data_IF_089837086920
#
_entry.id   IF_089837086920
#
_cell.length_a   1.000
_cell.length_b   1.000
_cell.length_c   1.000
_cell.angle_alpha   90.00
_cell.angle_beta   90.00
_cell.angle_gamma   90.00
#
_symmetry.space_group_name_H-M   'P 1'
#
loop_
_entity.id
_entity.type
_entity.pdbx_description
1 polymer ?
#
# COMPACT_ATOMS: atom_id res chain seq x y z
N UNK A 1 -4.68 -28.05 2.92
CA UNK A 1 -5.37 -29.97 3.11
C UNK A 1 -6.89 -29.69 2.12
N UNK A 2 -7.55 -29.41 2.09
CA UNK A 2 -8.20 -29.70 1.49
C UNK A 2 -8.23 -29.29 -0.09
N UNK A 3 -7.74 -28.02 -0.74
CA UNK A 3 -7.15 -27.84 -1.68
C UNK A 3 -6.57 -29.54 -2.75
N UNK A 4 -6.03 -30.31 -2.04
CA UNK A 4 -5.00 -31.44 -2.69
C UNK A 4 -6.48 -32.60 -2.65
N UNK A 5 -7.18 -32.48 -1.71
CA UNK A 5 -8.28 -33.79 -1.84
C UNK A 5 -8.97 -33.77 -2.97
N UNK A 6 -9.33 -32.85 -3.42
CA UNK A 6 -10.24 -32.40 -4.47
C UNK A 6 -10.00 -32.65 -5.93
N UNK A 7 -8.33 -32.69 -6.23
CA UNK A 7 -7.76 -33.05 -7.25
C UNK A 7 -7.71 -34.46 -7.32
N UNK A 8 -7.46 -35.03 -5.53
CA UNK A 8 -7.36 -36.54 -5.98
C UNK A 8 -8.64 -36.99 -6.29
N UNK A 9 -9.77 -36.52 -6.00
CA UNK A 9 -11.29 -36.51 -6.34
C UNK A 9 -11.50 -36.77 -7.54
N UNK A 10 -10.99 -36.01 -8.30
CA UNK A 10 -11.26 -35.94 -10.08
C UNK A 10 -10.43 -36.54 -10.63
N UNK A 11 -9.73 -37.60 -10.18
CA UNK A 11 -8.78 -38.36 -10.44
C UNK A 11 -7.34 -37.58 -10.97
N UNK A 12 -6.58 -36.70 -10.20
CA UNK A 12 -5.73 -36.09 -10.97
C UNK A 12 -5.11 -34.12 -12.06
N UNK A 13 -4.64 -34.13 -12.25
CA UNK A 13 -4.37 -32.76 -12.75
C UNK A 13 -5.50 -33.19 -14.45
N UNK A 14 -4.97 -34.07 -14.58
CA UNK A 14 -5.40 -34.27 -16.12
C UNK A 14 -7.07 -34.38 -16.50
N UNK A 15 -7.63 -34.24 -15.43
CA UNK A 15 -8.94 -34.12 -15.33
C UNK A 15 -10.04 -32.96 -14.65
N UNK A 16 -9.08 -32.27 -14.46
CA UNK A 16 -9.06 -31.39 -13.42
C UNK A 16 -10.00 -29.96 -14.47
N UNK A 17 -9.83 -29.91 -16.04
CA UNK A 17 -10.30 -29.00 -16.87
C UNK A 17 -12.03 -29.15 -17.01
N UNK A 18 -12.69 -30.51 -16.90
CA UNK A 18 -13.71 -30.53 -16.47
C UNK A 18 -14.63 -30.10 -15.48
N UNK A 19 -13.92 -29.94 -14.50
CA UNK A 19 -14.53 -28.57 -13.42
C UNK A 19 -14.26 -27.52 -14.19
N UNK A 20 -14.23 -26.60 -15.34
CA UNK A 20 -13.79 -25.30 -15.21
C UNK A 20 -15.27 -25.01 -15.84
N UNK A 21 -15.88 -25.60 -16.47
CA UNK A 21 -17.75 -24.77 -16.83
C UNK A 21 -18.62 -24.56 -15.40
N UNK A 22 -17.91 -25.16 -14.53
CA UNK A 22 -19.08 -25.46 -13.28
C UNK A 22 -18.39 -24.27 -12.44
N UNK A 23 -17.20 -24.26 -12.22
CA UNK A 23 -16.67 -23.01 -11.66
C UNK A 23 -16.50 -21.61 -12.75
N UNK A 24 -16.71 -22.04 -13.73
CA UNK A 24 -17.07 -20.65 -14.49
C UNK A 24 -18.45 -20.12 -14.37
N UNK A 25 -19.30 -20.78 -13.92
CA UNK A 25 -20.86 -20.58 -13.81
C UNK A 25 -20.70 -20.18 -12.43
N UNK A 26 -20.20 -20.31 -11.75
CA UNK A 26 -20.14 -19.86 -9.90
C UNK A 26 -18.92 -18.20 -9.99
N UNK A 27 -18.26 -18.65 -10.91
CA UNK A 27 -17.70 -16.76 -10.81
C UNK A 27 -18.41 -16.21 -12.00
N UNK A 28 -20.02 -15.93 -12.36
CA UNK A 28 -20.58 -15.21 -12.39
C UNK A 28 -21.79 -15.30 -11.19
N UNK A 29 -21.59 -15.57 -10.07
CA UNK A 29 -23.16 -15.38 -9.37
C UNK A 29 -22.45 -14.37 -8.64
N UNK A 30 -23.72 -13.87 -8.10
CA UNK A 30 -24.48 -12.66 -7.46
C UNK A 30 -23.72 -12.77 -6.36
N UNK A 31 -24.17 -13.30 -5.92
CA UNK A 31 -23.46 -13.73 -4.46
C UNK A 31 -21.74 -13.57 -4.19
N UNK A 32 -21.09 -12.85 -3.70
CA UNK A 32 -19.54 -12.39 -3.59
C UNK A 32 -19.21 -13.55 -2.98
N UNK A 33 -19.68 -14.16 -2.13
CA UNK A 33 -18.81 -15.64 -1.48
C UNK A 33 -18.71 -16.70 -2.07
N UNK A 34 -19.93 -16.52 -2.94
CA UNK A 34 -20.15 -18.06 -4.18
C UNK A 34 -18.62 -17.57 -5.09
N UNK A 35 -18.72 -16.49 -5.56
CA UNK A 35 -17.62 -16.07 -6.67
C UNK A 35 -16.35 -15.68 -6.04
N UNK A 36 -16.13 -15.42 -4.96
CA UNK A 36 -14.72 -15.31 -4.78
C UNK A 36 -14.06 -16.74 -4.58
N UNK A 37 -15.22 -17.71 -3.62
CA UNK A 37 -14.90 -19.16 -3.95
C UNK A 37 -14.36 -19.95 -5.01
N UNK A 38 -15.42 -19.48 -6.34
CA UNK A 38 -15.35 -19.95 -7.74
C UNK A 38 -13.44 -19.48 -8.01
N UNK A 39 -13.42 -18.05 -7.67
CA UNK A 39 -12.17 -17.82 -7.86
C UNK A 39 -10.91 -18.02 -7.65
N UNK A 40 -11.18 -18.34 -6.23
CA UNK A 40 -10.34 -19.01 -5.48
C UNK A 40 -9.81 -20.35 -6.14
N UNK A 41 -10.77 -21.04 -6.62
CA UNK A 41 -10.72 -22.95 -6.98
C UNK A 41 -10.07 -22.59 -8.59
N UNK A 42 -10.43 -21.17 -9.27
CA UNK A 42 -9.78 -21.11 -10.35
C UNK A 42 -8.57 -20.59 -10.51
N UNK A 43 -7.91 -19.95 -9.68
CA UNK A 43 -6.54 -19.57 -9.53
C UNK A 43 -6.03 -20.85 -8.95
N UNK A 44 -6.47 -21.69 -8.83
CA UNK A 44 -5.77 -23.37 -8.06
C UNK A 44 -5.60 -24.09 -9.27
N UNK A 45 -6.43 -23.99 -10.19
CA UNK A 45 -6.25 -25.00 -11.49
C UNK A 45 -5.29 -23.32 -12.35
N UNK A 46 -5.51 -22.77 -12.43
CA UNK A 46 -4.56 -21.60 -13.40
C UNK A 46 -3.17 -22.14 -13.07
N UNK A 47 -2.74 -22.40 -11.69
CA UNK A 47 -1.32 -22.31 -11.19
C UNK A 47 -0.83 -23.91 -11.48
N UNK A 48 -1.57 -24.74 -12.55
CA UNK A 48 -1.32 -25.94 -12.48
C UNK A 48 -1.35 -26.21 -14.24
N UNK A 49 -1.94 -25.33 -15.00
CA UNK A 49 -1.74 -25.22 -16.02
C UNK A 49 -0.59 -25.09 -16.77
N UNK A 50 0.32 -25.66 -17.99
CA UNK A 50 1.13 -25.74 -18.55
C UNK A 50 1.41 -25.10 -19.38
N UNK A 51 0.13 -24.41 -20.41
CA UNK A 51 0.17 -23.87 -21.62
C UNK A 51 -0.23 -22.24 -20.98
N UNK A 52 0.40 -21.63 -21.91
CA UNK A 52 -0.81 -19.88 -21.57
C UNK A 52 -1.72 -19.56 -22.15
N UNK A 53 -1.93 -20.53 -23.94
CA UNK A 53 -3.12 -20.73 -24.81
C UNK A 53 -4.42 -20.90 -23.57
N UNK A 54 -4.16 -22.31 -22.74
CA UNK A 54 -5.26 -22.71 -21.79
C UNK A 54 -5.41 -21.39 -20.90
N UNK A 55 -4.58 -21.06 -20.56
CA UNK A 55 -4.55 -19.69 -19.34
C UNK A 55 -5.57 -18.70 -19.94
N UNK A 56 -4.95 -18.13 -21.05
CA UNK A 56 -5.90 -16.96 -22.16
C UNK A 56 -7.19 -17.69 -22.47
N UNK A 57 -7.57 -18.50 -22.66
CA UNK A 57 -8.59 -19.61 -22.97
C UNK A 57 -9.66 -19.43 -21.95
N UNK A 58 -9.08 -19.19 -20.38
CA UNK A 58 -9.64 -19.59 -19.32
C UNK A 58 -10.09 -17.88 -19.10
N UNK A 59 -9.28 -16.75 -19.05
CA UNK A 59 -9.67 -15.24 -19.14
C UNK A 59 -10.85 -14.92 -20.08
N UNK A 60 -9.98 -15.20 -21.40
CA UNK A 60 -11.37 -15.12 -22.31
C UNK A 60 -12.58 -15.34 -22.01
N UNK A 61 -12.82 -16.76 -21.98
CA UNK A 61 -14.11 -16.93 -21.51
C UNK A 61 -14.78 -16.49 -20.72
N UNK A 62 -14.53 -15.54 -19.46
CA UNK A 62 -14.95 -14.69 -18.14
C UNK A 62 -15.16 -13.58 -19.04
N UNK A 63 -14.32 -12.96 -19.70
CA UNK A 63 -14.66 -11.35 -20.13
C UNK A 63 -15.40 -11.56 -21.54
N UNK A 64 -15.59 -12.80 -22.11
CA UNK A 64 -16.80 -12.75 -23.13
C UNK A 64 -17.96 -13.11 -22.57
N UNK A 65 -17.97 -13.91 -21.38
CA UNK A 65 -19.39 -14.39 -20.62
C UNK A 65 -20.06 -12.86 -20.72
N UNK A 66 -21.42 -13.23 -20.65
CA UNK A 66 -22.79 -11.94 -20.40
C UNK A 66 -23.12 -11.98 -18.76
N UNK A 67 -22.15 -10.66 -18.48
CA UNK A 67 -22.30 -10.65 -17.01
C UNK A 67 -21.33 -9.73 -16.74
N UNK A 68 -21.25 -8.62 -15.29
CA UNK A 68 -20.38 -7.79 -15.12
C UNK A 68 -19.53 -8.47 -14.09
N UNK A 69 -20.04 -9.87 -13.69
CA UNK A 69 -19.48 -10.55 -12.23
C UNK A 69 -18.32 -11.03 -12.66
N UNK A 70 -18.56 -11.71 -14.13
CA UNK A 70 -17.39 -12.62 -14.80
C UNK A 70 -16.19 -11.78 -14.62
N UNK A 71 -16.46 -10.17 -15.77
CA UNK A 71 -15.37 -9.11 -15.57
C UNK A 71 -14.83 -8.97 -14.60
N UNK A 72 -15.28 -8.89 -13.24
CA UNK A 72 -15.05 -8.77 -11.24
C UNK A 72 -13.73 -10.16 -11.07
N UNK A 73 -14.55 -11.32 -11.57
CA UNK A 73 -13.91 -12.64 -11.35
C UNK A 73 -12.55 -12.69 -12.22
N UNK A 74 -12.74 -11.95 -13.47
CA UNK A 74 -11.34 -12.17 -14.03
C UNK A 74 -10.69 -10.96 -13.73
N UNK A 75 -10.67 -10.18 -12.80
CA UNK A 75 -10.29 -9.08 -12.58
C UNK A 75 -8.96 -9.81 -11.65
N UNK A 76 -9.84 -10.40 -10.56
CA UNK A 76 -9.59 -11.09 -9.30
C UNK A 76 -8.67 -12.41 -9.98
N UNK A 77 -8.62 -13.09 -11.14
CA UNK A 77 -7.87 -14.01 -11.46
C UNK A 77 -6.09 -13.75 -12.10
N UNK A 78 -6.57 -12.38 -12.65
CA UNK A 78 -5.23 -11.89 -13.61
C UNK A 78 -4.51 -11.71 -12.53
N UNK A 79 -3.92 -12.04 -10.98
CA UNK A 79 -2.58 -11.86 -10.50
C UNK A 79 -2.13 -13.36 -10.96
N UNK A 80 -3.17 -14.22 -10.29
CA UNK A 80 -2.44 -15.49 -10.47
C UNK A 80 -2.20 -15.58 -11.82
N UNK A 81 -2.88 -15.39 -13.27
CA UNK A 81 -2.40 -16.13 -14.11
C UNK A 81 -1.47 -14.86 -14.91
N UNK A 82 -1.01 -13.88 -14.82
CA UNK A 82 0.11 -12.95 -14.76
C UNK A 82 1.58 -13.67 -14.46
N UNK A 83 1.44 -14.11 -12.89
CA UNK A 83 2.26 -15.05 -12.02
C UNK A 83 2.84 -16.26 -12.67
N UNK A 84 1.54 -16.61 -13.01
CA UNK A 84 2.12 -18.27 -14.26
C UNK A 84 2.60 -17.80 -15.47
N UNK A 85 2.13 -17.00 -16.29
CA UNK A 85 2.87 -17.00 -17.31
C UNK A 85 4.10 -16.44 -17.04
N UNK A 86 4.55 -15.68 -16.57
CA UNK A 86 5.74 -15.31 -16.12
C UNK A 86 6.50 -16.60 -15.88
N UNK A 87 6.05 -16.91 -15.19
CA UNK A 87 6.89 -18.85 -14.83
C UNK A 87 6.87 -19.62 -15.87
N UNK A 88 5.89 -19.71 -16.75
CA UNK A 88 6.36 -20.79 -17.48
C UNK A 88 7.40 -20.01 -18.89
N UNK A 89 6.84 -18.95 -18.93
CA UNK A 89 8.12 -17.84 -20.02
C UNK A 89 9.61 -17.65 -19.39
N UNK A 90 9.65 -17.93 -18.11
CA UNK A 90 10.87 -17.78 -17.64
C UNK A 90 11.69 -19.10 -17.52
N UNK A 91 10.86 -20.07 -17.65
CA UNK A 91 11.80 -21.17 -17.62
C UNK A 91 12.08 -21.75 -19.41
N UNK A 92 11.81 -20.62 -20.22
CA UNK A 92 11.80 -21.37 -21.64
C UNK A 92 13.36 -21.02 -22.58
N UNK A 93 13.65 -19.61 -21.85
CA UNK A 93 15.09 -18.71 -21.82
C UNK A 93 16.28 -18.98 -21.48
N UNK A 94 17.26 -19.87 -22.22
CA UNK A 94 18.58 -20.19 -21.23
C UNK A 94 19.45 -18.75 -21.26
N UNK A 95 19.70 -18.49 -19.78
CA UNK A 95 21.32 -18.56 -19.64
C UNK A 95 21.69 -17.21 -20.14
N UNK A 96 20.79 -15.82 -19.77
CA UNK A 96 21.53 -14.60 -19.77
C UNK A 96 20.98 -13.91 -18.74
N UNK A 97 21.65 -13.00 -18.22
CA UNK A 97 21.64 -12.35 -16.60
C UNK A 97 20.97 -11.22 -17.19
N UNK A 98 19.91 -10.99 -17.60
CA UNK A 98 19.01 -10.09 -17.98
C UNK A 98 17.58 -9.74 -17.83
N UNK A 99 17.40 -11.42 -17.01
CA UNK A 99 16.24 -12.41 -16.71
C UNK A 99 15.24 -11.63 -16.04
N UNK A 100 15.85 -10.77 -15.23
CA UNK A 100 14.58 -9.74 -14.15
C UNK A 100 13.92 -8.68 -14.79
N UNK A 101 14.55 -8.20 -15.68
CA UNK A 101 13.85 -6.79 -15.91
C UNK A 101 12.74 -6.48 -17.20
N UNK A 102 12.91 -7.54 -18.26
CA UNK A 102 12.13 -7.72 -19.08
C UNK A 102 10.51 -8.23 -19.50
N UNK A 103 9.61 -7.55 -19.84
CA UNK A 103 8.12 -7.92 -19.41
C UNK A 103 8.07 -8.99 -20.91
N UNK A 104 7.29 -10.18 -20.40
CA UNK A 104 7.14 -10.98 -22.08
C UNK A 104 5.86 -10.68 -22.58
N UNK A 105 5.45 -10.50 -23.57
CA UNK A 105 4.62 -10.36 -24.36
C UNK A 105 3.52 -10.94 -24.18
N UNK A 106 3.24 -11.77 -23.57
CA UNK A 106 2.77 -12.66 -23.33
C UNK A 106 1.57 -12.25 -22.17
N UNK A 107 2.64 -11.64 -20.80
CA UNK A 107 2.15 -10.72 -19.90
C UNK A 107 1.58 -9.48 -20.32
N UNK A 108 2.21 -8.67 -21.13
CA UNK A 108 2.12 -7.57 -21.34
C UNK A 108 0.43 -7.56 -21.86
N UNK A 109 0.07 -8.40 -22.39
CA UNK A 109 -1.14 -8.72 -23.24
C UNK A 109 -2.43 -8.69 -21.45
N UNK A 110 -1.97 -9.45 -20.94
CA UNK A 110 -3.09 -9.55 -19.34
C UNK A 110 -2.53 -8.08 -18.52
N UNK A 111 -1.23 -7.48 -18.72
CA UNK A 111 -1.33 -6.05 -18.41
C UNK A 111 -2.57 -5.02 -19.09
N UNK A 112 -2.46 -5.47 -20.70
CA UNK A 112 -3.58 -4.55 -21.25
C UNK A 112 -5.16 -5.03 -20.80
N UNK A 113 -5.58 -6.09 -20.78
CA UNK A 113 -6.47 -6.59 -19.91
C UNK A 113 -6.40 -5.82 -18.77
N UNK A 114 -5.93 -5.73 -17.55
CA UNK A 114 -6.04 -5.64 -16.46
C UNK A 114 -6.35 -3.90 -16.43
N UNK A 115 -5.96 -3.15 -17.41
CA UNK A 115 -5.64 -1.78 -17.97
C UNK A 115 -6.97 -1.11 -18.31
N UNK A 116 -7.80 -2.09 -19.65
CA UNK A 116 -9.18 -1.90 -19.86
C UNK A 116 -10.01 -2.41 -18.77
N UNK A 117 -10.40 -3.22 -17.52
CA UNK A 117 -10.77 -3.25 -16.96
C UNK A 117 -10.90 -2.57 -15.81
N UNK A 118 -10.12 -1.63 -15.50
CA UNK A 118 -9.10 -0.15 -14.91
C UNK A 118 -10.16 1.17 -15.16
N UNK A 119 -10.50 0.59 -16.48
CA UNK A 119 -11.22 2.14 -17.19
C UNK A 119 -13.07 1.50 -16.96
N UNK A 120 -13.28 0.30 -16.64
CA UNK A 120 -14.43 -0.38 -17.11
C UNK A 120 -15.65 0.59 -16.37
N UNK A 121 -16.82 0.38 -16.53
CA UNK A 121 -17.86 0.65 -15.23
C UNK A 121 -17.66 0.69 -14.55
N UNK A 122 -18.33 1.13 -13.87
CA UNK A 122 -18.41 1.53 -11.68
C UNK A 122 -18.49 0.17 -10.92
N UNK A 123 -19.27 -0.77 -11.84
CA UNK A 123 -19.96 -1.90 -10.90
C UNK A 123 -18.79 -3.15 -10.97
N UNK A 124 -17.49 -2.83 -11.93
CA UNK A 124 -16.18 -3.80 -11.75
C UNK A 124 -14.94 -3.11 -11.48
N UNK A 125 -14.82 -1.74 -11.56
CA UNK A 125 -13.91 -0.95 -11.61
C UNK A 125 -13.18 -0.86 -9.72
N UNK A 126 -13.69 -1.64 -9.17
CA UNK A 126 -13.35 -1.62 -7.61
C UNK A 126 -12.42 -2.76 -8.16
N UNK A 127 -12.73 -4.03 -8.63
CA UNK A 127 -12.07 -4.81 -8.55
C UNK A 127 -10.49 -4.61 -9.11
N UNK A 128 -9.82 -3.38 -10.04
CA UNK A 128 -8.34 -3.22 -10.14
C UNK A 128 -7.94 -2.92 -9.01
N UNK A 129 -8.26 -1.89 -8.47
CA UNK A 129 -8.06 -1.62 -7.33
C UNK A 129 -7.93 -2.52 -6.08
N UNK A 130 -8.48 -3.54 -5.76
CA UNK A 130 -8.09 -4.42 -5.07
C UNK A 130 -7.18 -5.44 -5.55
N UNK A 131 -7.04 -5.84 -7.11
CA UNK A 131 -5.98 -6.38 -7.34
C UNK A 131 -4.79 -5.69 -7.37
N UNK A 132 -4.60 -4.53 -7.67
CA UNK A 132 -3.53 -4.21 -7.88
C UNK A 132 -2.06 -4.88 -7.44
N UNK A 133 -2.34 -4.69 -5.46
CA UNK A 133 -1.12 -4.97 -5.04
C UNK A 133 -0.20 -6.30 -5.17
N UNK A 134 -1.36 -7.23 -5.13
CA UNK A 134 -0.90 -8.73 -5.35
C UNK A 134 -0.13 -8.39 -6.97
N UNK A 135 -1.13 -8.25 -8.12
CA UNK A 135 0.07 -7.69 -9.51
C UNK A 135 1.74 -7.26 -9.28
N UNK A 136 1.10 -5.99 -8.19
CA UNK A 136 2.80 -5.45 -8.29
C UNK A 136 3.68 -6.31 -7.14
N UNK A 137 3.23 -6.81 -7.05
CA UNK A 137 4.49 -8.35 -5.61
C UNK A 137 5.40 -8.95 -6.68
N UNK A 138 4.84 -9.37 -8.16
CA UNK A 138 5.75 -10.07 -8.86
C UNK A 138 5.93 -9.65 -10.24
N UNK A 139 5.35 -8.19 -10.91
CA UNK A 139 5.77 -7.97 -11.78
C UNK A 139 6.90 -7.44 -12.14
N UNK A 140 7.87 -7.94 -13.30
CA UNK A 140 9.00 -7.17 -13.97
C UNK A 140 9.02 -5.81 -13.50
N UNK A 141 9.67 -4.88 -13.51
CA UNK A 141 9.61 -3.46 -13.42
C UNK A 141 10.26 -2.46 -13.98
N UNK A 142 9.84 -2.67 -15.38
CA UNK A 142 10.57 -1.14 -16.62
C UNK A 142 9.90 0.20 -16.50
N UNK A 143 10.53 0.93 -16.62
CA UNK A 143 10.19 2.10 -16.45
C UNK A 143 8.46 2.51 -17.18
N UNK A 144 8.25 2.03 -18.29
CA UNK A 144 7.09 2.24 -18.43
C UNK A 144 5.75 1.86 -18.36
N UNK A 145 6.24 0.39 -17.75
CA UNK A 145 5.01 -0.58 -16.49
C UNK A 145 4.85 0.56 -15.39
N UNK A 146 5.86 0.78 -14.81
CA UNK A 146 5.86 1.60 -13.60
C UNK A 146 4.99 3.08 -13.97
N UNK A 147 5.06 3.99 -14.74
CA UNK A 147 4.33 4.66 -15.05
C UNK A 147 3.06 4.28 -15.61
N UNK A 148 2.57 3.31 -16.05
CA UNK A 148 1.56 3.09 -16.84
C UNK A 148 0.72 2.43 -15.43
N UNK A 149 1.23 1.62 -14.33
CA UNK A 149 0.92 1.61 -12.78
C UNK A 149 0.62 3.14 -12.04
N UNK A 150 1.51 3.80 -12.55
CA UNK A 150 1.32 5.40 -11.85
C UNK A 150 -0.33 5.97 -12.47
N UNK A 151 -0.53 5.51 -13.49
CA UNK A 151 -1.42 6.37 -13.97
C UNK A 151 -2.84 5.71 -13.96
N UNK A 152 -2.81 4.53 -13.48
CA UNK A 152 -4.50 3.33 -13.17
C UNK A 152 -4.01 4.32 -11.84
N UNK A 153 -2.87 4.20 -10.70
CA UNK A 153 -3.19 4.55 -9.45
C UNK A 153 -4.01 5.95 -9.81
N UNK A 154 -3.15 7.06 -9.95
CA UNK A 154 -3.81 7.85 -10.41
C UNK A 154 -5.52 8.04 -10.45
N UNK A 155 -5.90 7.38 -11.17
CA UNK A 155 -7.34 6.77 -11.67
C UNK A 155 -8.33 6.81 -10.60
N UNK A 156 -8.06 5.67 -9.59
CA UNK A 156 -8.22 5.30 -8.20
C UNK A 156 -8.24 6.43 -7.48
N UNK A 157 -7.29 7.11 -7.59
CA UNK A 157 -7.30 8.22 -6.43
C UNK A 157 -8.47 9.32 -6.89
N UNK A 158 -8.52 9.93 -7.77
CA UNK A 158 -9.15 10.15 -8.18
C UNK A 158 -10.57 9.89 -8.84
N UNK A 159 -10.90 8.91 -8.47
CA UNK A 159 -12.63 8.30 -8.79
C UNK A 159 -13.65 8.40 -8.29
N UNK A 160 -14.67 9.23 -9.20
CA UNK A 160 -15.86 9.57 -8.27
C UNK A 160 -16.51 8.81 -7.12
N UNK A 161 -15.76 7.46 -7.33
CA UNK A 161 -16.50 6.62 -5.98
C UNK A 161 -15.68 6.43 -4.97
N UNK A 162 -16.60 6.60 -3.20
CA UNK A 162 -15.79 6.58 -2.43
C UNK A 162 -15.34 4.70 -2.68
N UNK A 163 -15.96 3.78 -2.89
CA UNK A 163 -15.83 2.91 -2.78
C UNK A 163 -14.49 2.13 -3.23
N UNK A 164 -14.08 3.21 -4.44
CA UNK A 164 -13.08 2.73 -5.07
C UNK A 164 -11.48 3.60 -4.54
N UNK A 165 -12.01 4.70 -4.11
CA UNK A 165 -10.86 5.10 -3.28
C UNK A 165 -10.55 4.97 -2.17
N UNK A 166 -11.57 3.96 -1.47
CA UNK A 166 -11.44 3.28 0.16
C UNK A 166 -10.23 2.20 -0.21
N UNK A 167 -9.80 1.84 -1.49
CA UNK A 167 -8.49 0.90 -1.68
C UNK A 167 -7.44 1.58 -2.06
N UNK A 168 -7.43 2.70 -2.85
CA UNK A 168 -6.31 3.63 -3.44
C UNK A 168 -5.20 3.40 -2.49
N UNK A 169 -5.38 3.71 -1.20
CA UNK A 169 -4.12 4.09 -0.11
C UNK A 169 -3.36 2.01 -0.59
N UNK A 170 -3.75 1.04 -0.16
CA UNK A 170 -3.42 -0.21 -0.53
C UNK A 170 -2.85 -0.57 -1.63
N UNK A 171 -3.71 -0.14 -2.97
CA UNK A 171 -3.11 0.00 -4.47
C UNK A 171 -1.64 0.64 -4.12
N UNK A 172 -1.65 1.86 -3.93
CA UNK A 172 -0.51 2.68 -3.94
C UNK A 172 0.59 1.72 -2.88
N UNK A 173 0.48 1.23 -1.89
CA UNK A 173 1.65 0.99 -0.99
C UNK A 173 1.79 -0.65 -1.76
N UNK A 174 1.07 -1.02 -2.93
CA UNK A 174 1.25 -2.28 -3.25
C UNK A 174 2.52 -2.34 -4.13
N UNK A 175 1.63 -0.99 -4.95
CA UNK A 175 2.50 -0.69 -6.09
C UNK A 175 3.86 -0.27 -5.63
N UNK A 176 4.39 0.60 -4.67
CA UNK A 176 5.20 1.12 -4.06
C UNK A 176 6.18 0.19 -3.67
N UNK A 177 5.62 -0.95 -2.96
CA UNK A 177 6.47 -2.47 -1.85
C UNK A 177 6.76 -3.22 -3.57
N UNK A 178 6.17 -3.49 -4.88
CA UNK A 178 6.36 -3.88 -5.66
C UNK A 178 8.00 -3.39 -6.25
N UNK A 179 8.41 -2.04 -6.15
CA UNK A 179 9.29 -1.40 -6.67
C UNK A 179 11.02 -2.12 -6.10
N UNK A 180 11.48 -3.31 -6.50
CA UNK A 180 12.48 -3.66 -6.01
C UNK A 180 13.70 -2.77 -5.60
N UNK A 181 13.80 -1.73 -6.74
CA UNK A 181 15.48 -1.20 -6.79
C UNK A 181 14.89 0.22 -6.12
N UNK A 182 15.94 0.60 -5.47
CA UNK A 182 15.81 1.28 -4.21
C UNK A 182 15.50 3.10 -4.39
N UNK A 183 16.22 3.16 -5.31
CA UNK A 183 16.47 4.92 -6.11
C UNK A 183 15.22 4.97 -6.67
N UNK A 184 14.55 3.62 -7.59
CA UNK A 184 13.08 4.05 -8.52
C UNK A 184 12.56 4.34 -7.08
N UNK A 185 12.15 3.23 -6.54
CA UNK A 185 11.10 3.16 -5.17
C UNK A 185 11.00 4.62 -4.50
N UNK A 186 12.08 4.58 -3.75
CA UNK A 186 12.23 6.43 -3.42
C UNK A 186 11.67 7.52 -4.39
N UNK A 187 12.10 7.76 -5.31
CA UNK A 187 11.62 8.82 -6.53
C UNK A 187 10.44 8.26 -6.49
N UNK A 188 9.51 7.33 -6.69
CA UNK A 188 8.16 6.67 -6.72
C UNK A 188 7.42 7.03 -5.41
N UNK A 189 8.14 6.73 -3.98
CA UNK A 189 7.55 7.44 -2.87
C UNK A 189 7.35 9.25 -3.31
N UNK A 190 8.21 9.65 -3.18
CA UNK A 190 8.32 10.84 -3.60
C UNK A 190 7.25 11.84 -4.93
N UNK A 191 7.26 11.01 -5.72
CA UNK A 191 6.55 11.91 -7.34
C UNK A 191 4.99 11.11 -7.33
N UNK A 192 4.90 10.35 -6.76
CA UNK A 192 3.66 9.36 -7.09
C UNK A 192 3.02 9.36 -5.23
N UNK A 193 3.39 8.43 -4.56
CA UNK A 193 2.48 8.25 -3.45
C UNK A 193 2.39 9.31 -2.63
N UNK A 194 3.53 10.23 -2.06
CA UNK A 194 3.10 11.60 -1.27
C UNK A 194 1.83 12.24 -1.97
N UNK A 195 2.07 12.83 -3.21
CA UNK A 195 1.30 13.16 -3.48
C UNK A 195 -0.45 12.76 -3.23
N UNK A 196 -0.53 11.72 -3.98
CA UNK A 196 -1.79 10.55 -4.37
C UNK A 196 -2.10 10.28 -3.10
N UNK A 197 -1.37 9.98 -1.79
CA UNK A 197 -1.65 10.06 -0.17
C UNK A 197 -2.06 11.44 0.06
N UNK A 198 -1.66 12.48 -0.40
CA UNK A 198 -1.93 14.18 0.23
C UNK A 198 -3.14 14.13 -0.22
N UNK A 199 -3.74 14.14 -1.54
CA UNK A 199 -5.26 14.20 -2.36
C UNK A 199 -5.87 13.25 -1.40
N UNK A 200 -5.76 12.08 -1.09
CA UNK A 200 -6.85 11.05 -0.08
C UNK A 200 -7.02 11.76 1.20
N UNK A 201 -5.75 12.08 1.83
CA UNK A 201 -6.03 12.57 3.08
C UNK A 201 -6.92 13.82 3.10
N UNK A 202 -7.26 14.60 2.06
CA UNK A 202 -8.35 16.15 2.10
C UNK A 202 -9.51 15.15 1.73
N UNK A 203 -9.75 13.74 1.64
CA UNK A 203 -10.72 13.24 0.84
C UNK A 203 -11.90 13.67 1.86
N UNK A 204 -13.28 13.75 0.76
CA UNK A 204 -14.55 14.33 1.53
C UNK A 204 -14.95 13.17 2.62
N UNK A 205 -14.82 12.19 2.11
CA UNK A 205 -14.93 10.99 2.91
C UNK A 205 -14.03 10.59 4.18
N UNK A 206 -14.32 10.94 5.26
CA UNK A 206 -13.61 10.22 6.42
C UNK A 206 -13.12 8.79 6.36
N UNK A 207 -13.99 7.30 5.75
CA UNK A 207 -13.49 6.39 5.56
C UNK A 207 -12.20 6.71 4.75
N UNK A 208 -12.12 6.83 3.71
CA UNK A 208 -10.80 7.36 2.98
C UNK A 208 -9.67 7.65 3.95
N UNK A 209 -10.15 8.93 4.46
CA UNK A 209 -8.94 9.59 5.53
C UNK A 209 -8.57 8.90 6.16
N UNK A 210 -9.20 7.68 6.58
CA UNK A 210 -8.90 6.51 7.63
C UNK A 210 -8.44 5.65 7.19
N UNK A 211 -8.65 4.99 6.13
CA UNK A 211 -7.89 4.27 4.59
C UNK A 211 -6.24 4.82 4.86
N UNK A 212 -5.90 6.28 4.34
CA UNK A 212 -4.42 7.07 4.10
C UNK A 212 -3.97 6.98 5.59
N UNK A 213 -4.58 7.10 7.00
CA UNK A 213 -4.32 7.01 8.35
C UNK A 213 -3.62 5.80 8.40
N UNK A 214 -4.25 4.51 7.87
CA UNK A 214 -3.96 2.93 8.41
C UNK A 214 -2.94 2.66 7.17
N UNK A 215 -2.78 3.35 6.46
CA UNK A 215 -1.47 3.08 5.02
C UNK A 215 0.03 3.77 6.05
N UNK A 216 -0.17 4.74 6.20
CA UNK A 216 0.87 5.45 6.95
C UNK A 216 1.71 4.76 7.31
N UNK A 217 2.07 4.06 8.63
CA UNK A 217 2.73 2.86 9.21
C UNK A 217 3.54 1.87 7.49
N UNK A 218 2.99 1.28 7.13
CA UNK A 218 3.44 0.33 5.93
C UNK A 218 4.37 1.26 5.19
N UNK A 219 3.87 2.58 4.35
CA UNK A 219 4.16 3.06 4.12
C UNK A 219 5.80 3.99 3.84
N UNK A 220 5.88 4.28 5.25
CA UNK A 220 7.16 4.33 6.17
C UNK A 220 7.83 2.95 6.43
N UNK A 221 7.45 2.13 6.58
CA UNK A 221 8.25 0.61 6.25
C UNK A 221 8.66 0.31 4.81
N UNK A 222 7.92 1.10 3.88
CA UNK A 222 8.42 0.52 2.79
C UNK A 222 9.79 1.22 2.62
N UNK A 223 9.75 2.54 2.86
CA UNK A 223 10.99 3.60 2.58
C UNK A 223 12.00 3.02 3.38
N UNK A 224 11.65 2.90 4.39
CA UNK A 224 13.14 2.42 5.36
C UNK A 224 13.33 0.98 5.03
N UNK A 225 13.13 0.43 5.45
CA UNK A 225 13.51 -1.24 4.47
C UNK A 225 14.10 -1.07 3.29
N UNK A 226 13.96 0.08 2.65
CA UNK A 226 14.44 0.44 1.24
C UNK A 226 15.56 0.61 1.29
N UNK A 227 16.12 1.67 2.09
CA UNK A 227 17.15 2.12 2.39
C UNK A 227 18.39 0.96 3.26
N UNK A 228 17.58 0.35 4.12
CA UNK A 228 18.38 -1.10 5.16
C UNK A 228 19.12 -1.75 4.25
N UNK A 229 18.22 -2.45 3.23
CA UNK A 229 18.35 -3.51 1.89
C UNK A 229 19.46 -2.93 1.28
N UNK A 230 19.49 -1.61 0.55
CA UNK A 230 20.51 -1.10 0.14
C UNK A 230 21.68 -1.16 0.87
N UNK A 231 21.34 -0.40 1.71
CA UNK A 231 22.94 -0.05 2.28
C UNK A 231 23.57 -1.81 3.18
N UNK A 232 22.57 -3.25 2.73
CA UNK A 232 23.04 -4.30 3.17
C UNK A 232 23.97 -5.04 1.98
N UNK A 233 23.02 -4.71 1.02
CA UNK A 233 24.26 -5.40 -0.37
C UNK A 233 25.45 -4.47 -0.91
N UNK A 234 25.83 -3.36 -0.02
CA UNK A 234 27.34 -3.49 -0.22
C UNK A 234 27.69 -1.78 -0.28
N UNK A 235 28.71 -1.21 -0.18
CA UNK A 235 28.92 0.12 -0.48
C UNK A 235 29.25 0.54 -1.47
N UNK A 236 28.71 0.43 -2.83
CA UNK A 236 28.70 1.30 -4.08
C UNK A 236 27.87 2.37 -4.49
N UNK A 237 26.64 2.47 -4.07
CA UNK A 237 25.92 2.93 -4.46
C UNK A 237 25.06 3.64 -3.83
N UNK A 238 25.05 3.47 -2.19
CA UNK A 238 24.24 4.23 -1.36
C UNK A 238 24.87 5.91 -0.95
N UNK A 239 24.62 6.72 -1.56
CA UNK A 239 25.60 8.22 -1.58
C UNK A 239 24.86 8.91 0.16
N UNK A 240 25.61 9.64 0.98
CA UNK A 240 25.07 9.60 2.06
C UNK A 240 23.90 11.06 2.35
N UNK A 241 24.29 11.31 1.12
CA UNK A 241 22.76 12.11 0.49
C UNK A 241 21.58 11.99 0.06
N UNK A 242 21.47 10.25 -0.21
CA UNK A 242 19.87 9.64 -0.38
C UNK A 242 19.87 9.11 1.45
N UNK A 243 20.54 8.93 1.86
CA UNK A 243 20.00 8.51 3.24
C UNK A 243 19.44 9.92 4.47
N UNK A 244 20.35 11.11 4.15
CA UNK A 244 19.49 12.48 4.29
C UNK A 244 18.17 12.85 4.23
N UNK A 245 18.21 12.44 2.46
CA UNK A 245 17.28 12.76 1.83
C UNK A 245 15.73 12.09 2.01
N UNK A 246 16.04 10.73 2.41
CA UNK A 246 15.15 9.85 2.78
C UNK A 246 14.52 10.44 4.39
N UNK A 247 15.16 10.38 5.26
CA UNK A 247 15.45 10.62 6.22
C UNK A 247 14.49 12.40 6.80
N UNK A 248 14.38 13.30 5.63
CA UNK A 248 13.76 14.48 5.30
C UNK A 248 12.27 13.96 4.62
N UNK A 249 12.55 13.26 4.25
CA UNK A 249 11.11 12.62 3.06
C UNK A 249 10.38 11.74 4.79
N UNK A 250 10.83 11.37 5.28
CA UNK A 250 10.59 10.52 6.96
C UNK A 250 9.00 11.28 7.45
N UNK A 251 10.57 12.77 7.78
CA UNK A 251 10.20 13.62 8.85
C UNK A 251 8.88 14.31 8.17
N UNK A 252 9.03 14.65 6.78
CA UNK A 252 8.01 15.63 6.68
C UNK A 252 6.61 14.76 6.72
N UNK A 253 6.57 13.34 5.78
CA UNK A 253 5.45 12.47 5.82
C UNK A 253 4.90 12.29 7.49
N UNK A 254 6.45 12.13 8.13
CA UNK A 254 5.46 11.74 9.88
C UNK A 254 4.26 13.25 10.19
N UNK A 255 5.04 14.58 9.78
CA UNK A 255 4.64 16.03 10.55
C UNK A 255 2.90 15.58 9.13
N UNK A 256 2.94 15.60 8.03
CA UNK A 256 2.18 15.27 7.70
C UNK A 256 0.95 14.78 8.82
N UNK A 257 1.12 13.27 8.75
CA UNK A 257 0.74 12.78 9.26
C UNK A 257 0.21 12.99 10.70
N UNK A 258 0.44 13.80 11.54
CA UNK A 258 -0.08 14.74 12.68
C UNK A 258 -0.89 15.41 12.59
N UNK A 259 -1.30 15.80 11.45
CA UNK A 259 -2.70 17.13 10.97
C UNK A 259 -3.92 16.04 11.11
N UNK A 260 -4.10 14.63 10.91
CA UNK A 260 -5.41 13.99 11.00
C UNK A 260 -5.53 13.82 12.61
N UNK A 261 -4.43 13.90 13.75
CA UNK A 261 -4.42 14.68 15.05
C UNK A 261 -5.88 15.62 14.93
N UNK A 262 -6.04 16.69 14.38
CA UNK A 262 -6.70 17.57 13.98
C UNK A 262 -8.00 17.38 13.14
N UNK A 263 -8.12 16.15 12.52
CA UNK A 263 -9.02 16.14 11.57
C UNK A 263 -10.94 16.07 12.39
N UNK A 264 -12.00 17.09 11.60
CA UNK A 264 -13.01 17.17 11.75
C UNK A 264 -13.67 16.17 12.11
N UNK A 265 -13.60 14.67 11.86
CA UNK A 265 -14.07 13.74 12.27
C UNK A 265 -13.58 12.72 13.02
N UNK A 266 -14.27 12.26 14.29
CA UNK A 266 -13.49 11.62 15.31
C UNK A 266 -13.23 10.45 15.35
N UNK A 267 -13.79 9.49 14.52
CA UNK A 267 -13.16 8.42 13.61
C UNK A 267 -11.59 8.47 12.72
N UNK A 268 -11.46 9.51 11.98
CA UNK A 268 -9.96 9.46 11.86
C UNK A 268 -9.54 9.97 12.92
N UNK A 269 -9.40 10.76 13.76
CA UNK A 269 -8.53 11.36 14.78
C UNK A 269 -8.45 9.91 15.60
N UNK A 270 -9.24 9.21 15.81
CA UNK A 270 -9.20 7.94 16.64
C UNK A 270 -8.04 6.83 15.94
N UNK A 271 -8.20 7.06 14.44
CA UNK A 271 -7.56 5.86 13.65
C UNK A 271 -6.00 6.17 13.30
N UNK A 272 -5.67 7.56 13.94
CA UNK A 272 -4.55 8.39 13.63
C UNK A 272 -3.54 8.36 15.01
N UNK A 273 -4.44 8.17 16.30
CA UNK A 273 -4.38 7.94 17.81
C UNK A 273 -3.73 6.42 17.74
N UNK A 274 -4.51 5.46 17.45
CA UNK A 274 -4.04 4.17 17.32
C UNK A 274 -2.55 3.36 16.34
N UNK A 275 -2.41 4.26 15.82
CA UNK A 275 -1.37 4.04 14.42
C UNK A 275 0.22 4.81 14.62
N UNK A 276 -0.11 5.93 15.86
CA UNK A 276 0.65 6.87 16.11
C UNK A 276 2.19 6.22 16.43
N UNK A 277 2.19 5.07 17.25
CA UNK A 277 3.13 4.57 17.28
C UNK A 277 4.38 3.98 16.71
N UNK A 278 3.68 3.35 15.78
CA UNK A 278 4.38 2.83 14.39
C UNK A 278 4.24 3.80 13.96
N UNK A 279 3.82 4.84 13.68
CA UNK A 279 4.59 6.11 12.63
C UNK A 279 5.72 6.74 13.21
N UNK A 280 5.75 7.05 14.40
CA UNK A 280 6.61 7.66 15.54
C UNK A 280 8.24 6.96 14.87
N UNK A 281 7.63 5.91 15.36
CA UNK A 281 9.49 4.65 15.60
C UNK A 281 10.03 4.95 13.95
N UNK A 282 9.72 5.22 12.97
CA UNK A 282 10.52 6.23 12.22
C UNK A 282 11.36 7.66 12.07
N UNK A 283 11.09 8.19 13.05
CA UNK A 283 11.49 9.07 13.34
C UNK A 283 12.79 8.93 14.28
N UNK A 284 14.44 9.74 13.70
CA UNK A 284 15.69 9.89 13.83
C UNK A 284 15.91 9.64 15.43
N UNK A 285 16.64 8.68 15.97
CA UNK A 285 17.38 9.38 17.38
C UNK A 285 17.40 10.68 17.51
N UNK A 286 16.90 11.84 18.45
CA UNK A 286 16.92 12.44 18.84
C UNK A 286 17.55 12.71 19.73
N UNK A 287 19.59 13.14 20.00
CA UNK A 287 19.58 13.23 21.71
C UNK A 287 18.66 14.74 22.12
N UNK A 288 17.86 14.94 23.06
CA UNK A 288 17.82 15.93 23.94
C UNK A 288 18.71 15.71 24.72
N UNK A 289 18.98 16.94 25.05
CA UNK A 289 20.02 17.36 26.06
C UNK A 289 19.03 17.39 27.28
N UNK A 290 19.48 16.75 28.55
CA UNK A 290 18.34 16.15 29.43
C UNK A 290 17.83 17.85 30.38
N UNK A 291 18.63 19.01 30.26
CA UNK A 291 18.57 20.22 31.16
C UNK A 291 17.79 21.36 30.41
N UNK A 292 16.46 21.50 29.37
CA UNK A 292 16.43 22.68 28.71
C UNK A 292 14.53 22.58 28.96
N UNK A 293 14.36 23.51 29.54
CA UNK A 293 12.99 23.57 30.06
C UNK A 293 12.52 23.95 29.13
N UNK A 294 11.23 23.37 29.22
CA UNK A 294 10.01 23.62 28.18
C UNK A 294 9.21 24.89 28.21
N UNK A 295 9.08 25.62 27.09
CA UNK A 295 8.75 27.22 26.98
C UNK A 295 7.88 26.68 25.61
N UNK A 296 6.66 27.19 26.47
CA UNK A 296 5.01 27.00 25.47
C UNK A 296 5.19 28.14 24.49
N UNK A 297 6.16 27.75 23.81
CA UNK A 297 5.65 28.97 22.40
C UNK A 297 4.94 28.95 21.13
N UNK A 298 4.01 30.49 21.06
CA UNK A 298 2.82 30.46 20.21
C UNK A 298 3.11 29.63 18.60
N UNK A 299 2.12 28.85 18.08
CA UNK A 299 2.43 27.98 16.65
C UNK A 299 2.29 29.20 15.42
N UNK A 300 2.02 30.20 15.83
CA UNK A 300 1.32 31.08 14.78
C UNK A 300 2.82 32.11 14.09
N UNK A 301 3.99 32.35 14.88
CA UNK A 301 5.46 32.47 14.38
C UNK A 301 5.97 31.45 13.96
N UNK A 302 5.97 29.84 13.60
CA UNK A 302 6.67 28.64 13.23
C UNK A 302 6.18 28.24 12.01
N UNK A 303 4.82 28.83 11.21
CA UNK A 303 4.62 28.10 10.12
C UNK A 303 4.92 28.52 8.86
N UNK A 304 5.53 29.98 8.86
CA UNK A 304 6.01 30.31 7.63
C UNK A 304 7.45 30.27 7.62
N UNK A 305 8.09 29.82 8.29
CA UNK A 305 9.71 29.96 8.03
C UNK A 305 9.82 28.20 8.05
N UNK A 306 9.63 27.03 8.50
CA UNK A 306 10.05 25.94 8.18
C UNK A 306 9.24 25.22 7.20
N UNK A 307 8.60 25.64 6.18
CA UNK A 307 8.54 25.03 4.98
C UNK A 307 9.76 25.77 3.87
N UNK A 308 10.38 26.38 4.42
CA UNK A 308 11.69 26.67 3.84
C UNK A 308 12.75 26.10 4.11
N UNK A 309 13.18 25.32 4.83
CA UNK A 309 14.36 24.28 5.18
C UNK A 309 14.47 23.67 5.83
N UNK A 310 13.86 21.85 5.44
CA UNK A 310 13.94 21.33 6.23
C UNK A 310 15.21 20.85 6.68
N UNK A 311 16.61 21.05 6.57
CA UNK A 311 17.66 20.74 7.48
C UNK A 311 17.47 21.30 9.22
N UNK A 312 16.30 22.59 9.25
CA UNK A 312 16.01 22.92 10.65
C UNK A 312 14.87 21.88 11.54
N UNK A 313 14.46 20.43 10.71
CA UNK A 313 13.50 19.81 10.73
C UNK A 313 14.17 18.70 11.83
N UNK A 314 15.07 18.47 11.53
CA UNK A 314 16.03 17.70 11.79
C UNK A 314 16.54 18.01 13.85
N UNK A 315 15.83 19.15 14.39
CA UNK A 315 16.24 19.74 15.53
C UNK A 315 15.17 19.63 16.56
N UNK A 316 15.79 19.25 18.02
CA UNK A 316 14.54 19.11 18.94
C UNK A 316 12.84 19.21 18.79
N UNK A 317 12.70 20.45 17.55
CA UNK A 317 11.25 20.78 17.86
C UNK A 317 10.28 20.57 16.60
N UNK A 318 10.79 18.81 15.75
CA UNK A 318 9.95 18.09 15.54
C UNK A 318 9.35 16.94 16.48
N UNK A 319 10.13 16.15 17.50
CA UNK A 319 9.57 16.22 18.67
C UNK A 319 8.78 16.82 19.69
N UNK A 320 8.90 18.10 19.61
CA UNK A 320 8.27 19.19 20.04
C UNK A 320 6.98 19.03 19.74
N UNK A 321 6.92 19.52 18.10
CA UNK A 321 5.58 19.56 17.21
C UNK A 321 4.56 18.15 17.37
N UNK A 322 5.12 17.39 17.85
CA UNK A 322 4.57 15.95 18.07
C UNK A 322 3.68 16.00 19.93
N UNK A 323 4.76 16.42 20.55
CA UNK A 323 4.16 17.03 21.96
C UNK A 323 3.04 17.62 22.06
N UNK A 324 3.22 18.66 21.02
CA UNK A 324 2.60 19.68 21.21
C UNK A 324 0.75 19.44 20.59
N UNK A 325 0.80 18.52 19.63
CA UNK A 325 -0.34 18.17 18.93
C UNK A 325 -1.26 17.21 19.79
N UNK A 326 -0.37 16.39 20.25
CA UNK A 326 -0.78 15.30 20.50
C UNK A 326 -1.64 16.01 22.42
N UNK A 327 -0.83 16.50 22.68
CA UNK A 327 -1.18 17.39 24.38
C UNK A 327 -2.31 18.03 24.28
N UNK A 328 -2.58 18.68 22.60
CA UNK A 328 -3.82 19.54 22.57
C UNK A 328 -4.84 18.66 22.23
N UNK A 329 -4.53 17.95 21.41
CA UNK A 329 -5.46 16.59 21.05
C UNK A 329 -6.52 15.85 22.59
N UNK A 330 -5.32 15.66 23.01
CA UNK A 330 -5.88 14.55 24.66
C UNK A 330 -7.10 15.46 25.09
N UNK A 331 -5.93 17.07 25.87
CA UNK A 331 -6.96 17.77 26.68
C UNK A 331 -8.33 18.56 26.04
N UNK A 332 -8.21 18.81 24.48
CA UNK A 332 -9.33 19.27 23.89
C UNK A 332 -10.36 18.75 23.06
N UNK A 333 -10.08 17.31 23.15
CA UNK A 333 -10.88 17.04 22.17
C UNK A 333 -12.34 16.31 22.66
N UNK A 334 -13.88 16.58 21.46
CA UNK A 334 -15.25 16.70 22.57
C UNK A 334 -15.30 14.94 22.56
N UNK A 335 -14.78 14.24 21.92
CA UNK A 335 -15.35 12.67 21.83
C UNK A 335 -14.45 11.46 22.71
N UNK A 336 -15.09 11.13 23.70
CA UNK A 336 -14.58 10.46 24.91
C UNK A 336 -13.75 9.36 24.13
N UNK A 337 -14.46 8.48 23.06
CA UNK A 337 -13.51 7.39 22.42
C UNK A 337 -12.26 7.63 21.97
N UNK A 338 -11.68 9.10 21.57
CA UNK A 338 -10.49 9.26 20.93
C UNK A 338 -9.71 9.70 22.27
N UNK A 339 -10.06 10.38 23.15
CA UNK A 339 -9.74 10.42 24.77
C UNK A 339 -9.00 8.50 25.20
N UNK A 340 -10.13 7.93 25.11
CA UNK A 340 -9.68 6.29 25.36
C UNK A 340 -8.95 5.65 24.67
N UNK A 341 -8.76 5.83 23.05
CA UNK A 341 -8.16 5.60 22.63
C UNK A 341 -6.59 5.75 22.83
N UNK A 342 -6.19 6.95 22.87
CA UNK A 342 -4.96 7.25 23.48
C UNK A 342 -4.34 6.74 24.49
N UNK A 343 -5.36 6.83 25.80
CA UNK A 343 -4.85 6.06 26.79
C UNK A 343 -4.57 4.78 26.51
N UNK A 344 -5.53 3.92 25.93
CA UNK A 344 -5.34 2.61 24.87
C UNK A 344 -3.56 2.64 24.19
N UNK A 345 -3.11 3.46 23.78
CA UNK A 345 -2.15 3.86 22.76
C UNK A 345 -0.45 4.10 23.93
N UNK A 346 -1.24 4.77 24.89
CA UNK A 346 0.17 5.23 25.75
C UNK A 346 1.42 4.16 26.24
N UNK A 347 0.44 3.15 26.48
CA UNK A 347 1.36 1.84 26.93
C UNK A 347 2.33 1.61 25.36
N UNK A 348 1.87 1.17 24.35
CA UNK A 348 2.74 1.09 22.99
C UNK A 348 3.33 2.77 23.08
N UNK A 349 3.55 4.04 23.25
CA UNK A 349 4.19 5.29 23.31
C UNK A 349 4.84 4.87 23.72
N UNK A 350 4.34 4.98 25.62
CA UNK A 350 5.81 4.74 26.32
C UNK A 350 7.07 3.82 25.98
N UNK A 351 6.56 2.61 25.23
CA UNK A 351 7.79 1.55 25.24
C UNK A 351 8.64 1.96 23.80
N UNK A 352 8.09 3.08 23.36
CA UNK A 352 8.95 3.72 22.58
C UNK A 352 10.50 3.72 22.55
N UNK A 353 11.01 3.46 21.41
CA UNK A 353 12.94 3.40 21.46
C UNK A 353 13.27 4.93 21.96
N UNK A 354 12.92 5.88 21.83
CA UNK A 354 13.13 7.33 22.49
C UNK A 354 12.55 7.56 23.54
N UNK A 355 12.47 7.01 24.93
CA UNK A 355 11.96 7.52 26.07
C UNK A 355 12.20 9.13 26.68
N UNK A 356 13.28 9.50 26.01
CA UNK A 356 13.48 10.93 26.19
C UNK A 356 12.19 11.95 25.91
N UNK A 357 11.69 11.39 24.78
CA UNK A 357 10.90 12.36 23.58
C UNK A 357 9.43 11.87 24.52
N UNK A 358 8.99 10.75 24.75
CA UNK A 358 7.82 10.17 24.84
C UNK A 358 7.23 10.22 26.23
N UNK A 359 8.49 9.73 27.44
CA UNK A 359 7.77 9.72 28.59
C UNK A 359 7.31 11.58 29.46
N UNK A 360 7.93 12.22 28.68
CA UNK A 360 7.39 13.72 29.47
C UNK A 360 5.62 13.72 28.61
N UNK A 361 5.61 12.85 27.66
CA UNK A 361 4.09 13.16 26.86
C UNK A 361 3.04 12.01 28.44
N UNK A 362 3.97 10.99 28.17
CA UNK A 362 3.17 10.09 29.22
C UNK A 362 3.17 10.49 30.68
N UNK A 363 3.73 10.96 30.96
CA UNK A 363 4.14 11.64 32.69
C UNK A 363 3.09 12.93 32.83
N UNK A 364 2.74 13.60 31.62
CA UNK A 364 1.95 15.10 31.69
C UNK A 364 0.09 14.91 31.52
N UNK A 365 -0.03 13.44 30.84
CA UNK A 365 -1.24 12.97 30.75
C UNK A 365 -1.54 12.01 32.00
#
# INVERSE_FOLDING_TARGET
QAEDETISFTGGVKYITHLLPVLRGFAGAAEEVVRSLAVSSLSTLARQMQSVEDLDELVQSLLDADGTMYRVSACYLLPTIIQRILQLTNHTTDNTTDQQTNLTPEAEKFLEIYSELSEGPLLWRRAPAVAMPEICRFLPQPDWVLEHFSQILSKFVLDELETIRLYAPAAALGFLSGVSDFQKRRLRFETDIVPLLSLLADDNSWRVRCMVVEACPQALDNLSTATLTAAADGPSDLELSDVDETQRLTTSFVLKFLDFLRDEESEVRRSAVVNLSEVLQHLPPHPIAEDQPFKEKNEKEHIDETAKNPEECLSGSTVERVLNRLTMTIKSDPNPHVKIAIVQSMSSLAEHPFPYTINPIVSRI
#
